data_IF_139701316120
#
_entry.id   IF_139701316120
#
_cell.length_a   1.000
_cell.length_b   1.000
_cell.length_c   1.000
_cell.angle_alpha   90.00
_cell.angle_beta   90.00
_cell.angle_gamma   90.00
#
_symmetry.space_group_name_H-M   'P 1'
#
loop_
_entity.id
_entity.type
_entity.pdbx_description
1 polymer ?
#
# COMPACT_ATOMS: atom_id res chain seq x y z
N UNK A 1 -18.34 6.72 -15.09
CA UNK A 1 -19.03 6.57 -13.46
C UNK A 1 -18.79 5.50 -12.81
N UNK A 2 -19.30 4.17 -13.25
CA UNK A 2 -18.99 2.86 -12.79
C UNK A 2 -17.76 2.58 -11.99
N UNK A 3 -16.52 2.56 -13.64
CA UNK A 3 -15.28 1.69 -13.46
C UNK A 3 -14.88 3.24 -12.40
N UNK A 4 -14.75 4.60 -12.43
CA UNK A 4 -14.69 5.64 -11.28
C UNK A 4 -14.91 5.64 -10.02
N UNK A 5 -15.96 5.01 -9.81
CA UNK A 5 -16.82 5.01 -8.50
C UNK A 5 -16.02 3.49 -7.63
N UNK A 6 -16.02 2.11 -8.98
CA UNK A 6 -15.45 1.49 -8.18
C UNK A 6 -14.25 1.51 -8.02
N UNK A 7 -13.37 2.11 -8.65
CA UNK A 7 -11.76 2.39 -8.20
C UNK A 7 -11.79 3.33 -6.85
N UNK A 8 -12.75 4.28 -6.63
CA UNK A 8 -12.48 4.84 -5.72
C UNK A 8 -12.68 4.08 -4.51
N UNK A 9 -13.80 3.25 -4.19
CA UNK A 9 -14.28 2.47 -3.62
C UNK A 9 -12.85 1.25 -3.06
N UNK A 10 -12.10 0.88 -4.14
CA UNK A 10 -10.92 0.18 -4.01
C UNK A 10 -9.87 0.81 -3.08
N UNK A 11 -9.60 1.92 -3.01
CA UNK A 11 -8.35 3.06 -3.25
C UNK A 11 -9.20 3.35 -1.44
N UNK A 12 -10.19 3.89 -0.81
CA UNK A 12 -10.80 3.97 0.21
C UNK A 12 -11.39 3.00 0.94
N UNK A 13 -11.71 1.72 0.33
CA UNK A 13 -12.07 0.62 1.17
C UNK A 13 -11.37 0.55 2.15
N UNK A 14 -11.78 -0.38 3.43
CA UNK A 14 -10.96 -0.95 4.57
C UNK A 14 -10.48 -2.01 3.89
N UNK A 15 -9.37 -2.33 4.67
CA UNK A 15 -8.86 -4.00 4.47
C UNK A 15 -8.41 -4.09 2.51
N UNK A 16 -8.84 -3.39 1.86
CA UNK A 16 -8.45 -3.72 0.25
C UNK A 16 -7.00 -3.36 -0.59
N UNK A 17 -6.07 -4.58 0.01
CA UNK A 17 -4.68 -4.64 -0.54
C UNK A 17 -4.59 -5.39 -1.87
N UNK A 18 -5.38 -5.82 -2.34
CA UNK A 18 -5.43 -6.69 -3.78
C UNK A 18 -5.75 -5.77 -4.60
N UNK A 19 -5.18 -5.45 -5.54
CA UNK A 19 -5.91 -4.40 -6.98
C UNK A 19 -5.70 -5.59 -8.04
N UNK A 20 -4.90 -6.29 -7.77
CA UNK A 20 -4.45 -7.08 -9.21
C UNK A 20 -5.83 -8.13 -9.90
N UNK A 21 -6.82 -8.30 -9.24
CA UNK A 21 -8.27 -8.54 -10.24
C UNK A 21 -8.81 -8.01 -10.27
N UNK A 22 -8.86 -6.31 -9.41
CA UNK A 22 -9.53 -5.20 -10.32
C UNK A 22 -8.52 -4.86 -11.54
N UNK A 23 -7.56 -4.53 -11.48
CA UNK A 23 -6.89 -4.27 -12.63
C UNK A 23 -7.00 -5.11 -14.06
N UNK A 24 -7.15 -6.49 -13.57
CA UNK A 24 -7.50 -7.23 -14.69
C UNK A 24 -8.47 -7.45 -15.38
N UNK A 25 -9.85 -6.51 -14.47
CA UNK A 25 -10.75 -6.78 -14.96
C UNK A 25 -11.16 -5.22 -16.14
N UNK A 26 -11.80 -5.95 -17.05
CA UNK A 26 -12.02 -4.77 -18.31
C UNK A 26 -12.67 -3.60 -17.81
N UNK A 27 -13.61 -3.40 -16.79
CA UNK A 27 -14.41 -2.31 -16.14
C UNK A 27 -13.15 -1.08 -16.01
N UNK A 28 -12.14 -1.57 -15.45
CA UNK A 28 -10.66 -0.74 -15.57
C UNK A 28 -10.16 0.02 -16.45
N UNK A 29 -10.29 -1.05 -17.11
CA UNK A 29 -9.47 -0.37 -18.59
C UNK A 29 -10.48 0.48 -19.02
N UNK A 30 -11.60 0.31 -18.68
CA UNK A 30 -12.54 1.94 -19.72
C UNK A 30 -12.29 2.72 -18.80
N UNK A 31 -10.93 2.96 -17.63
CA UNK A 31 -10.56 4.67 -17.64
C UNK A 31 -9.29 5.20 -18.46
N UNK A 32 -8.92 4.01 -19.34
CA UNK A 32 -7.83 4.69 -19.58
C UNK A 32 -8.10 5.57 -21.18
N UNK A 33 -7.99 6.71 -22.00
CA UNK A 33 -8.02 7.76 -22.75
C UNK A 33 -9.37 8.66 -22.53
N UNK A 34 -9.60 8.24 -20.78
CA UNK A 34 -10.64 9.27 -20.36
C UNK A 34 -10.09 10.42 -19.36
N UNK A 35 -10.81 11.53 -19.20
CA UNK A 35 -10.45 12.62 -17.99
C UNK A 35 -10.08 12.12 -16.74
N UNK A 36 -9.95 10.42 -16.32
CA UNK A 36 -10.08 10.34 -14.87
C UNK A 36 -8.60 8.86 -15.17
N UNK A 37 -8.07 8.74 -16.67
CA UNK A 37 -7.13 8.01 -16.50
C UNK A 37 -5.80 7.78 -15.62
N UNK A 38 -6.04 9.33 -14.67
CA UNK A 38 -4.92 9.39 -13.27
C UNK A 38 -5.40 8.34 -12.70
N UNK A 39 -7.00 7.64 -12.75
CA UNK A 39 -6.74 6.91 -11.57
C UNK A 39 -6.34 5.29 -12.02
N UNK A 40 -6.65 4.84 -12.85
CA UNK A 40 -5.80 3.88 -13.29
C UNK A 40 -4.61 4.17 -13.16
N UNK A 41 -3.47 4.76 -13.13
CA UNK A 41 -2.02 5.13 -13.12
C UNK A 41 -1.77 5.04 -11.44
N UNK A 42 -2.66 5.54 -10.61
CA UNK A 42 -3.03 5.21 -9.29
C UNK A 42 -3.09 4.15 -8.63
N UNK A 43 -3.65 2.91 -9.31
CA UNK A 43 -3.82 1.88 -9.13
C UNK A 43 -3.31 0.79 -9.14
N UNK A 44 -2.21 1.26 -10.10
CA UNK A 44 -1.09 0.46 -11.10
C UNK A 44 -0.01 0.65 -9.55
N UNK A 45 0.25 2.03 -9.10
CA UNK A 45 1.23 2.23 -8.06
C UNK A 45 0.98 1.62 -7.04
N UNK A 46 -0.85 1.65 -6.40
CA UNK A 46 -0.62 0.82 -5.17
C UNK A 46 -0.62 -0.62 -5.14
N UNK A 47 -1.07 -1.29 -6.51
CA UNK A 47 -1.07 -2.41 -6.81
C UNK A 47 0.52 -2.95 -6.81
N UNK A 48 1.74 -2.19 -7.29
CA UNK A 48 2.65 -2.74 -6.87
C UNK A 48 3.48 -2.01 -5.97
N UNK A 49 3.10 -1.95 -5.15
CA UNK A 49 3.71 -1.00 -4.02
C UNK A 49 4.75 0.18 -4.37
N UNK A 50 4.42 1.28 -5.09
CA UNK A 50 5.48 1.89 -6.35
C UNK A 50 5.17 3.18 -5.55
N UNK A 51 5.95 3.96 -3.74
CA UNK A 51 5.69 4.61 -3.73
C UNK A 51 6.22 6.01 -4.65
N UNK A 52 7.17 5.73 -4.95
CA UNK A 52 7.99 6.56 -6.05
C UNK A 52 6.93 7.11 -7.10
N UNK A 53 6.87 5.76 -7.76
CA UNK A 53 5.43 6.28 -8.70
C UNK A 53 4.16 6.69 -8.43
N UNK A 54 3.46 6.60 -7.24
CA UNK A 54 2.58 7.11 -6.26
C UNK A 54 3.02 8.56 -6.20
N UNK A 55 4.08 8.89 -5.75
CA UNK A 55 4.54 10.43 -5.65
C UNK A 55 4.35 11.42 -6.59
N UNK A 56 5.17 10.81 -7.70
CA UNK A 56 4.96 11.09 -8.92
C UNK A 56 3.98 11.60 -9.78
N UNK A 57 2.41 10.61 -9.82
CA UNK A 57 1.14 10.77 -10.10
C UNK A 57 0.82 11.84 -9.06
N UNK A 58 1.10 12.22 -8.03
CA UNK A 58 0.35 12.82 -7.30
C UNK A 58 0.66 14.44 -7.54
N UNK A 59 1.94 14.27 -7.95
CA UNK A 59 2.13 16.03 -8.49
C UNK A 59 2.01 15.93 -9.98
N UNK A 60 1.89 15.38 -11.03
CA UNK A 60 1.25 15.13 -12.47
C UNK A 60 -0.02 15.71 -12.12
N UNK A 61 -0.76 15.08 -11.41
CA UNK A 61 -1.97 14.98 -11.21
C UNK A 61 -3.04 15.53 -10.20
N UNK A 62 -2.14 16.72 -9.32
CA UNK A 62 -2.84 16.98 -8.53
C UNK A 62 -4.10 17.58 -8.16
N UNK A 63 -4.14 18.69 -9.54
CA UNK A 63 -5.60 19.25 -9.65
C UNK A 63 -6.31 18.30 -9.54
N UNK A 64 -6.30 17.34 -10.26
CA UNK A 64 -7.12 16.37 -10.29
C UNK A 64 -7.69 15.49 -9.01
N UNK A 65 -6.47 15.31 -8.26
CA UNK A 65 -6.58 14.69 -6.30
C UNK A 65 -7.38 15.65 -5.49
N UNK A 66 -6.70 16.95 -5.93
CA UNK A 66 -7.31 18.13 -5.17
C UNK A 66 -8.94 18.10 -5.43
N UNK A 67 -9.13 18.34 -6.66
CA UNK A 67 -10.53 17.77 -7.24
C UNK A 67 -11.23 17.14 -6.22
N UNK A 68 -11.19 15.93 -5.62
CA UNK A 68 -11.86 15.00 -5.55
C UNK A 68 -12.17 14.74 -4.03
N UNK A 69 -12.55 15.42 -3.14
CA UNK A 69 -12.81 15.46 -1.31
C UNK A 69 -12.70 14.22 -1.16
N UNK A 70 -13.40 12.99 -1.79
CA UNK A 70 -13.29 11.60 -0.88
C UNK A 70 -11.46 11.43 -0.89
N UNK A 71 -10.78 11.63 -1.71
CA UNK A 71 -9.22 11.40 -1.68
C UNK A 71 -8.87 12.15 -0.33
N UNK A 72 -9.36 13.59 -0.65
CA UNK A 72 -8.24 14.71 0.76
C UNK A 72 -8.82 14.23 1.79
N UNK A 73 -10.08 14.36 2.00
CA UNK A 73 -10.15 13.86 3.53
C UNK A 73 -9.69 12.73 3.99
N UNK A 74 -8.91 11.55 3.22
CA UNK A 74 -8.91 10.24 3.22
C UNK A 74 -7.07 10.43 2.58
N UNK A 75 -6.01 11.58 2.92
CA UNK A 75 -4.80 11.40 2.09
C UNK A 75 -4.04 10.63 3.38
N UNK A 76 -4.01 10.49 4.57
CA UNK A 76 -3.25 9.94 5.69
C UNK A 76 -3.44 7.96 5.21
N UNK A 77 -4.40 8.12 5.07
CA UNK A 77 -5.37 6.74 5.07
C UNK A 77 -4.48 6.03 3.80
N UNK A 78 -4.71 6.40 2.51
CA UNK A 78 -4.08 6.50 1.15
C UNK A 78 -2.54 5.70 1.37
N UNK A 79 -1.92 7.33 1.97
CA UNK A 79 -0.52 7.40 2.74
C UNK A 79 0.12 6.13 3.42
N UNK A 80 -0.70 5.52 4.50
CA UNK A 80 -0.36 4.37 5.27
C UNK A 80 -0.74 3.08 4.61
N UNK A 81 -1.61 3.04 3.34
CA UNK A 81 -2.14 2.16 2.91
C UNK A 81 -1.27 1.59 1.45
N UNK A 82 -0.70 2.83 0.85
CA UNK A 82 0.23 2.82 0.31
C UNK A 82 1.65 2.26 0.75
N UNK A 83 2.21 2.34 1.48
CA UNK A 83 3.22 2.44 2.55
C UNK A 83 3.01 0.71 3.04
N UNK A 84 2.35 0.30 2.79
CA UNK A 84 1.99 -1.14 3.55
C UNK A 84 2.05 -1.77 2.26
N UNK A 85 1.39 -1.33 1.10
CA UNK A 85 1.76 -2.12 -0.11
C UNK A 85 3.07 -2.07 -0.47
N UNK A 86 4.03 -1.06 -0.55
CA UNK A 86 5.41 -1.07 -0.61
C UNK A 86 6.02 -2.20 -0.04
N UNK A 87 5.77 -1.96 1.81
CA UNK A 87 6.33 -3.49 2.13
C UNK A 87 5.79 -4.55 1.96
N UNK A 88 4.81 -4.82 1.78
CA UNK A 88 4.27 -6.33 1.38
C UNK A 88 5.17 -6.65 -0.12
N UNK A 89 5.59 -5.69 -0.72
CA UNK A 89 5.84 -5.81 -2.03
C UNK A 89 7.34 -6.32 -2.02
N UNK A 90 8.39 -5.88 -1.37
CA UNK A 90 9.96 -5.44 -0.88
C UNK A 90 9.92 -6.92 0.05
N UNK A 91 8.75 -7.85 0.55
CA UNK A 91 8.89 -9.20 1.36
C UNK A 91 8.44 -9.94 0.45
N UNK A 92 7.59 -9.67 -0.49
CA UNK A 92 7.24 -10.83 -1.18
C UNK A 92 8.06 -11.25 -2.58
N UNK A 93 8.99 -10.03 -2.90
CA UNK A 93 9.86 -9.90 -3.78
C UNK A 93 11.18 -10.59 -3.65
N UNK A 94 11.34 -11.05 -2.06
CA UNK A 94 12.71 -11.55 -1.87
C UNK A 94 13.04 -13.34 -1.81
N UNK A 95 13.33 -13.75 -2.18
CA UNK A 95 13.55 -15.57 -1.90
C UNK A 95 13.43 -15.95 -0.53
N UNK A 96 12.58 -16.78 -0.49
CA UNK A 96 12.67 -17.41 0.85
C UNK A 96 13.89 -17.71 2.08
N UNK A 97 15.03 -18.34 1.32
CA UNK A 97 15.96 -18.66 2.05
C UNK A 97 16.20 -16.90 2.48
N UNK A 98 16.57 -16.00 1.87
CA UNK A 98 16.71 -14.47 2.58
C UNK A 98 15.50 -13.92 3.60
N UNK A 99 16.00 -14.35 4.98
CA UNK A 99 14.85 -14.32 6.25
C UNK A 99 15.13 -13.25 6.92
N UNK A 100 16.01 -11.92 6.48
CA UNK A 100 16.30 -11.20 7.06
C UNK A 100 16.04 -9.52 6.47
N UNK A 101 15.48 -8.77 6.50
CA UNK A 101 15.51 -7.24 5.27
C UNK A 101 16.42 -6.47 6.76
N UNK A 102 17.66 -5.63 6.27
CA UNK A 102 17.50 -4.54 6.76
C UNK A 102 17.04 -3.20 6.75
N UNK A 103 16.79 -2.64 7.65
CA UNK A 103 15.64 -1.63 7.94
C UNK A 103 15.89 -0.47 6.84
N UNK A 104 17.28 0.06 6.79
CA UNK A 104 18.01 0.88 5.75
C UNK A 104 17.76 0.20 4.15
N UNK A 105 17.46 -0.99 4.21
CA UNK A 105 17.03 -1.21 2.46
C UNK A 105 15.37 -0.88 2.47
N UNK A 106 14.77 -0.62 3.55
CA UNK A 106 13.10 -0.72 3.34
C UNK A 106 12.87 0.77 3.47
N UNK A 107 13.81 1.53 4.44
CA UNK A 107 13.78 3.09 4.52
C UNK A 107 14.24 3.27 2.57
N UNK A 108 15.18 2.85 2.31
CA UNK A 108 15.65 3.13 0.86
C UNK A 108 14.24 3.49 -0.09
N UNK A 109 13.93 2.23 -0.21
CA UNK A 109 12.52 2.15 -1.43
C UNK A 109 11.37 2.85 -0.37
N UNK A 110 11.02 3.22 1.14
CA UNK A 110 9.99 3.79 1.06
C UNK A 110 10.21 5.38 1.52
N UNK A 111 11.42 5.59 1.00
CA UNK A 111 11.95 6.87 1.43
C UNK A 111 11.03 7.21 2.40
N UNK A 112 11.42 6.69 3.04
CA UNK A 112 10.67 7.04 5.08
C UNK A 112 12.39 7.38 5.61
N UNK A 113 12.01 8.04 6.95
CA UNK A 113 13.72 7.66 8.04
C UNK A 113 13.43 5.71 8.17
N UNK A 114 14.61 6.02 8.72
CA UNK A 114 14.65 4.18 9.54
C UNK A 114 13.78 4.35 10.56
N UNK A 115 13.28 5.04 11.53
CA UNK A 115 12.70 5.67 12.30
C UNK A 115 11.03 5.96 12.11
N UNK A 116 11.06 6.23 11.18
CA UNK A 116 9.34 6.32 10.35
C UNK A 116 9.23 4.37 9.76
N UNK A 117 10.07 3.98 9.12
CA UNK A 117 9.77 2.62 9.14
C UNK A 117 9.50 1.77 10.18
N UNK A 118 10.67 2.00 11.87
CA UNK A 118 10.50 1.11 12.44
C UNK A 118 8.72 1.43 12.97
N UNK A 119 8.50 2.33 13.08
CA UNK A 119 7.00 2.92 13.48
C UNK A 119 5.92 2.25 12.44
N UNK A 120 6.38 2.36 11.05
CA UNK A 120 5.39 1.61 9.97
C UNK A 120 5.48 0.10 10.05
N UNK A 121 6.58 -0.45 10.31
CA UNK A 121 6.42 -1.73 11.05
C UNK A 121 6.18 -2.04 12.26
N UNK A 122 5.90 -1.34 13.53
CA UNK A 122 5.00 -1.36 14.58
C UNK A 122 3.91 -1.44 14.53
N UNK A 123 3.26 -0.63 13.67
CA UNK A 123 1.99 -0.25 13.56
C UNK A 123 1.51 -0.97 12.31
N UNK A 124 1.89 -1.74 11.95
CA UNK A 124 1.83 -2.86 10.85
C UNK A 124 1.98 -4.27 11.85
N UNK A 125 2.80 -4.46 12.60
CA UNK A 125 2.52 -5.73 13.74
C UNK A 125 2.24 -5.21 14.89
N UNK A 126 1.10 -4.57 15.08
CA UNK A 126 1.01 -4.02 16.22
C UNK A 126 -0.42 -5.04 16.73
N UNK A 127 -1.01 -6.04 16.42
CA UNK A 127 -1.67 -7.08 16.89
C UNK A 127 -0.40 -7.57 17.46
N UNK A 128 0.52 -7.95 17.24
CA UNK A 128 1.49 -9.15 17.65
C UNK A 128 2.94 -8.19 18.23
N UNK A 129 2.90 -7.53 19.38
CA UNK A 129 3.66 -7.30 20.45
C UNK A 129 4.92 -6.50 20.23
N UNK A 130 5.47 -6.66 21.19
CA UNK A 130 6.37 -5.29 22.24
C UNK A 130 8.20 -5.39 21.88
N UNK A 131 8.32 -6.25 20.47
CA UNK A 131 9.73 -6.62 20.46
C UNK A 131 10.46 -5.46 19.76
N UNK A 132 9.99 -4.87 18.48
CA UNK A 132 10.13 -4.01 17.37
C UNK A 132 11.36 -3.07 17.68
N UNK A 133 11.35 -2.63 18.94
CA UNK A 133 11.64 -1.65 19.74
C UNK A 133 13.58 -1.28 19.45
N UNK A 134 13.92 -2.16 19.09
CA UNK A 134 15.56 -2.49 19.00
C UNK A 134 15.94 -3.45 17.83
N UNK A 135 15.46 -3.52 16.49
CA UNK A 135 15.91 -4.69 15.63
C UNK A 135 16.75 -3.74 14.67
N UNK A 136 17.85 -4.07 14.39
CA UNK A 136 18.35 -3.55 12.39
C UNK A 136 17.53 -3.77 12.03
N UNK A 137 17.31 -5.48 11.41
CA UNK A 137 16.73 -5.98 10.50
C UNK A 137 15.32 -6.78 11.25
N UNK A 138 14.75 -6.71 9.79
CA UNK A 138 13.16 -7.34 10.22
C UNK A 138 12.99 -9.17 9.55
N UNK A 139 12.74 -10.26 10.57
CA UNK A 139 12.60 -11.41 9.63
C UNK A 139 10.77 -11.17 9.03
N UNK A 140 11.49 -12.16 7.50
CA UNK A 140 10.96 -11.93 6.44
C UNK A 140 9.57 -13.31 6.57
N UNK A 141 9.99 -14.04 7.14
CA UNK A 141 9.11 -15.47 7.08
C UNK A 141 7.86 -15.18 8.10
N UNK A 142 8.41 -14.14 9.38
CA UNK A 142 7.24 -13.48 10.27
C UNK A 142 6.23 -12.79 9.75
N UNK A 143 6.89 -11.93 8.98
CA UNK A 143 6.14 -10.72 8.11
C UNK A 143 5.43 -12.06 7.03
N UNK A 144 6.01 -12.76 6.33
CA UNK A 144 5.21 -13.53 5.16
C UNK A 144 4.08 -14.53 6.00
N UNK A 145 3.97 -14.99 7.19
CA UNK A 145 3.22 -15.66 7.47
C UNK A 145 2.12 -14.68 8.21
N UNK A 146 2.46 -13.46 8.92
CA UNK A 146 1.29 -12.84 9.51
C UNK A 146 0.79 -12.44 8.24
N UNK A 147 1.07 -11.85 7.01
CA UNK A 147 0.38 -11.13 5.66
C UNK A 147 -0.45 -12.21 5.02
N UNK A 148 0.32 -13.71 4.76
CA UNK A 148 -0.44 -14.30 3.75
C UNK A 148 -1.71 -14.78 5.00
N UNK A 149 -1.38 -15.00 6.52
CA UNK A 149 -2.90 -14.96 7.23
C UNK A 149 -3.36 -13.60 7.03
N UNK A 150 -3.26 -12.27 7.00
CA UNK A 150 -3.67 -10.93 6.65
C UNK A 150 -4.58 -11.45 5.25
N UNK A 151 -4.18 -12.36 4.27
CA UNK A 151 -5.26 -12.60 2.81
C UNK A 151 -6.55 -12.87 3.25
N UNK A 152 -6.52 -13.74 4.87
CA UNK A 152 -7.90 -14.46 5.27
C UNK A 152 -8.77 -13.28 6.23
N UNK A 153 -8.48 -11.93 6.51
CA UNK A 153 -8.94 -11.49 7.52
C UNK A 153 -9.57 -10.20 7.02
N UNK A 154 -11.18 -11.14 7.65
CA UNK A 154 -12.95 -9.94 7.65
C UNK A 154 -12.37 -9.43 8.91
N UNK A 155 -12.20 -7.82 8.81
CA UNK A 155 -12.38 -7.01 10.02
C UNK A 155 -12.57 -7.32 11.27
N UNK A 156 -11.22 -7.54 12.24
CA UNK A 156 -11.16 -7.40 13.38
C UNK A 156 -10.42 -6.15 13.80
N UNK A 157 -11.42 -4.73 13.54
CA UNK A 157 -11.66 -3.84 14.86
C UNK A 157 -12.45 -2.95 14.19
N UNK A 158 -13.65 -3.75 15.09
CA UNK A 158 -15.40 -3.17 15.58
C UNK A 158 -14.42 -2.63 17.07
N UNK A 159 -14.42 -1.83 18.00
CA UNK A 159 -13.98 -1.54 18.91
C UNK A 159 -13.74 0.14 19.30
#
# INVERSE_FOLDING_TARGET
DLAFDLSLAALLGDNIYNFGELLAHPIIKSLLGTRVEWLYYILQAFNSGDLVRYQELCVVHQAALSAQPALVQNERKLLEKINILCLMEIIFSRPAEDRTIPLSIIAERTRLSVEDVELLLMKSLSVFTSTFNRCSFVDLNYLRELYVQKDVWPSHHAG
#
